data_IF_133178076557
#
_entry.id   IF_133178076557
#
_cell.length_a   1.000
_cell.length_b   1.000
_cell.length_c   1.000
_cell.angle_alpha   90.00
_cell.angle_beta   90.00
_cell.angle_gamma   90.00
#
_symmetry.space_group_name_H-M   'P 1'
#
loop_
_entity.id
_entity.type
_entity.pdbx_description
1 polymer ?
#
# COMPACT_ATOMS: atom_id res chain seq x y z
N UNK A 1 25.11 39.87 -14.47
CA UNK A 1 24.57 38.63 -14.35
C UNK A 1 24.88 37.47 -16.00
N UNK A 2 25.73 36.95 -15.73
CA UNK A 2 26.35 36.21 -17.18
C UNK A 2 25.63 35.22 -17.20
N UNK A 3 25.16 35.34 -18.13
CA UNK A 3 24.01 34.12 -19.26
C UNK A 3 24.73 32.25 -18.77
N UNK A 4 24.25 31.43 -18.35
CA UNK A 4 24.55 29.88 -18.14
C UNK A 4 24.44 29.41 -20.21
N UNK A 5 25.70 29.48 -20.81
CA UNK A 5 25.47 29.06 -21.93
C UNK A 5 25.51 27.19 -21.76
N UNK A 6 24.01 26.95 -21.37
CA UNK A 6 23.96 25.34 -21.52
C UNK A 6 23.21 24.96 -22.52
N UNK A 7 23.98 23.66 -23.03
CA UNK A 7 23.46 23.49 -24.46
C UNK A 7 22.23 22.25 -24.19
N UNK A 8 21.42 23.19 -25.21
CA UNK A 8 19.89 22.53 -25.10
C UNK A 8 20.05 21.01 -25.56
N UNK A 9 21.12 20.74 -25.99
CA UNK A 9 21.43 18.69 -26.12
C UNK A 9 21.47 18.77 -25.10
N UNK A 10 22.01 19.25 -23.89
CA UNK A 10 22.48 18.12 -23.13
C UNK A 10 21.48 18.75 -21.84
N UNK A 11 20.87 19.59 -21.63
CA UNK A 11 19.09 19.21 -21.37
C UNK A 11 18.41 18.21 -21.30
N UNK A 12 18.62 17.92 -22.87
CA UNK A 12 17.28 17.08 -23.69
C UNK A 12 17.59 15.88 -23.17
N UNK A 13 18.89 15.21 -23.11
CA UNK A 13 19.65 14.18 -23.03
C UNK A 13 19.11 13.80 -21.92
N UNK A 14 18.76 14.73 -20.44
CA UNK A 14 19.09 14.67 -19.50
C UNK A 14 17.35 14.02 -19.06
N UNK A 15 16.43 15.04 -19.75
CA UNK A 15 15.21 14.47 -19.62
C UNK A 15 14.79 13.49 -20.31
N UNK A 16 15.37 13.35 -21.17
CA UNK A 16 14.83 11.72 -22.29
C UNK A 16 15.31 10.55 -21.34
N UNK A 17 16.83 10.68 -20.51
CA UNK A 17 16.78 9.74 -20.10
C UNK A 17 16.18 9.31 -18.88
N UNK A 18 16.00 10.18 -18.18
CA UNK A 18 14.86 10.35 -17.01
C UNK A 18 13.58 9.95 -17.37
N UNK A 19 13.04 10.30 -18.53
CA UNK A 19 12.16 9.63 -18.66
C UNK A 19 12.02 8.26 -19.32
N UNK A 20 13.16 7.68 -19.94
CA UNK A 20 13.17 6.05 -20.00
C UNK A 20 13.29 5.41 -18.78
N UNK A 21 13.63 5.80 -17.88
CA UNK A 21 14.02 5.29 -16.39
C UNK A 21 11.95 5.07 -15.75
N UNK A 22 11.41 6.12 -16.35
CA UNK A 22 10.22 6.11 -15.36
C UNK A 22 9.06 4.63 -16.43
N UNK A 23 9.27 4.57 -17.49
CA UNK A 23 8.48 3.58 -18.46
C UNK A 23 9.08 2.09 -18.19
N UNK A 24 10.13 1.62 -17.15
CA UNK A 24 10.46 0.49 -16.95
C UNK A 24 10.00 -0.22 -15.70
N UNK A 25 8.70 0.62 -14.99
CA UNK A 25 8.69 0.26 -13.42
C UNK A 25 7.02 -0.56 -14.54
N UNK A 26 6.89 -1.87 -14.26
CA UNK A 26 5.86 -2.73 -14.45
C UNK A 26 4.82 -2.73 -12.87
N UNK A 27 4.35 -1.34 -12.74
CA UNK A 27 3.66 -1.95 -11.89
C UNK A 27 2.18 -3.02 -12.08
N UNK A 28 2.30 -4.14 -11.74
CA UNK A 28 1.45 -5.05 -11.49
C UNK A 28 0.42 -5.63 -10.17
N UNK A 29 -1.03 -4.39 -10.53
CA UNK A 29 -1.42 -4.30 -9.36
C UNK A 29 -2.05 -5.75 -8.76
N UNK A 30 -1.82 -5.49 -7.14
CA UNK A 30 -1.99 -6.98 -6.48
C UNK A 30 -3.46 -7.48 -7.18
N UNK A 31 -4.08 -8.13 -7.54
CA UNK A 31 -5.33 -9.50 -7.57
C UNK A 31 -6.02 -9.67 -5.96
N UNK A 32 -6.96 -10.02 -5.94
CA UNK A 32 -7.54 -10.01 -5.09
C UNK A 32 -7.89 -11.84 -4.90
N UNK A 33 -7.35 -12.41 -4.14
CA UNK A 33 -7.16 -14.24 -4.37
C UNK A 33 -6.11 -14.55 -4.84
N UNK A 34 -4.82 -13.68 -5.47
CA UNK A 34 -3.46 -13.77 -5.45
C UNK A 34 -3.20 -14.95 -4.64
N UNK A 35 -2.77 -14.86 -3.67
CA UNK A 35 -2.43 -15.78 -2.49
C UNK A 35 -3.09 -17.06 -2.43
N UNK A 36 -4.58 -17.20 -2.64
CA UNK A 36 -5.18 -18.30 -2.64
C UNK A 36 -4.99 -19.62 -2.82
N UNK A 37 -4.41 -19.77 -3.79
CA UNK A 37 -3.85 -21.21 -4.63
C UNK A 37 -2.00 -21.17 -3.41
N UNK A 38 -1.29 -20.55 -3.55
CA UNK A 38 -0.01 -20.51 -2.30
C UNK A 38 0.05 -20.88 -1.11
N UNK A 39 -0.71 -19.62 -0.71
CA UNK A 39 -0.99 -19.53 0.96
C UNK A 39 -2.16 -18.88 1.34
N UNK A 40 -3.57 -20.02 1.77
CA UNK A 40 -4.64 -19.61 1.82
C UNK A 40 -4.88 -19.06 2.94
N UNK A 41 -3.97 -19.04 3.75
CA UNK A 41 -4.36 -18.70 5.38
C UNK A 41 -3.77 -16.95 4.78
N UNK A 42 -2.87 -16.26 4.18
CA UNK A 42 -2.38 -15.16 4.20
C UNK A 42 -3.12 -14.15 4.23
N UNK A 43 -4.30 -14.42 3.71
CA UNK A 43 -5.48 -13.08 3.54
C UNK A 43 -6.51 -13.73 4.65
N UNK A 44 -6.50 -14.04 5.01
CA UNK A 44 -7.75 -14.37 6.58
C UNK A 44 -6.53 -13.55 7.64
N UNK A 45 -5.51 -14.05 7.74
CA UNK A 45 -4.46 -13.68 8.88
C UNK A 45 -4.74 -12.34 8.63
N UNK A 46 -4.44 -11.41 7.71
CA UNK A 46 -4.24 -9.98 7.67
C UNK A 46 -5.65 -9.36 8.27
N UNK A 47 -6.55 -10.09 7.63
CA UNK A 47 -8.08 -9.34 7.40
C UNK A 47 -8.35 -9.46 9.13
N UNK A 48 -8.23 -10.38 9.84
CA UNK A 48 -8.69 -10.37 11.35
C UNK A 48 -7.55 -9.74 12.42
N UNK A 49 -6.34 -9.39 11.78
CA UNK A 49 -5.67 -8.56 12.70
C UNK A 49 -5.98 -7.00 12.01
N UNK A 50 -6.19 -7.06 10.72
CA UNK A 50 -6.31 -5.50 10.70
C UNK A 50 -8.11 -4.91 11.32
N UNK A 51 -8.76 -6.06 11.28
CA UNK A 51 -10.13 -6.12 11.73
C UNK A 51 -10.21 -6.14 13.53
N UNK A 52 -9.65 -6.60 14.33
CA UNK A 52 -9.02 -6.55 15.56
C UNK A 52 -8.61 -5.18 15.78
N UNK A 53 -7.70 -4.31 15.31
CA UNK A 53 -7.17 -2.91 15.45
C UNK A 53 -8.13 -2.40 15.13
N UNK A 54 -8.61 -2.25 14.16
CA UNK A 54 -9.47 -1.16 13.02
C UNK A 54 -10.90 -0.91 14.22
N UNK A 55 -11.50 -2.08 14.80
CA UNK A 55 -12.35 -2.06 15.61
C UNK A 55 -11.57 -0.92 17.04
N UNK A 56 -10.12 -1.53 17.26
CA UNK A 56 -10.03 -0.88 18.49
C UNK A 56 -9.98 0.19 18.57
N UNK A 57 -9.40 0.70 16.80
CA UNK A 57 -9.46 2.32 17.28
C UNK A 57 -8.87 2.40 15.62
N UNK A 58 -9.91 3.33 14.68
CA UNK A 58 -9.77 3.57 13.36
C UNK A 58 -8.47 4.17 12.51
N UNK A 59 -8.02 5.41 13.89
CA UNK A 59 -6.77 5.21 13.35
C UNK A 59 -5.38 4.93 13.29
N UNK A 60 -5.06 3.88 13.36
CA UNK A 60 -4.43 2.78 13.19
C UNK A 60 -4.13 2.26 11.98
N UNK A 61 -4.90 2.93 10.63
CA UNK A 61 -4.81 2.40 9.32
C UNK A 61 -3.73 2.79 8.79
N UNK A 62 -3.03 4.23 8.97
CA UNK A 62 -1.82 5.03 8.87
C UNK A 62 -0.68 4.64 9.61
N UNK A 63 -0.78 3.92 11.02
CA UNK A 63 0.11 3.03 11.80
C UNK A 63 0.34 1.78 11.36
N UNK A 64 -0.62 1.22 10.60
CA UNK A 64 -0.02 -0.23 9.65
C UNK A 64 1.03 0.26 8.54
N UNK A 65 0.43 0.84 7.96
CA UNK A 65 1.96 1.50 7.02
C UNK A 65 3.07 1.93 7.62
N UNK A 66 3.37 2.45 8.79
CA UNK A 66 4.67 2.61 9.57
C UNK A 66 5.23 1.31 10.47
N UNK A 67 4.34 0.40 10.61
CA UNK A 67 4.51 -1.20 11.14
C UNK A 67 5.46 -2.32 9.84
N UNK A 68 5.38 -1.35 8.74
CA UNK A 68 5.82 -2.13 8.04
C UNK A 68 7.67 -2.74 7.82
N UNK A 69 7.93 -2.01 9.14
CA UNK A 69 9.41 -2.22 9.53
C UNK A 69 9.86 -3.13 10.42
N UNK A 70 9.10 -3.78 11.39
CA UNK A 70 9.59 -4.46 12.73
C UNK A 70 8.42 -5.53 12.17
N UNK A 71 7.83 -6.34 12.07
CA UNK A 71 6.51 -7.20 12.04
C UNK A 71 6.21 -7.57 10.28
N UNK A 72 7.23 -9.32 10.46
CA UNK A 72 6.57 -9.85 9.08
C UNK A 72 6.96 -11.53 9.40
N UNK A 73 5.91 -11.68 10.22
CA UNK A 73 5.63 -12.92 10.88
C UNK A 73 4.99 -13.91 9.81
N UNK A 74 4.43 -13.84 8.85
CA UNK A 74 3.60 -14.13 7.72
C UNK A 74 4.90 -14.12 6.50
N UNK A 75 5.70 -13.55 6.00
CA UNK A 75 6.85 -13.78 5.70
C UNK A 75 7.62 -15.25 5.87
N UNK A 76 8.14 -15.27 7.14
CA UNK A 76 9.08 -16.52 7.87
C UNK A 76 7.94 -18.01 8.06
N UNK A 77 6.74 -17.56 7.87
CA UNK A 77 6.04 -18.54 7.43
C UNK A 77 5.55 -18.87 6.40
N UNK A 78 5.92 -18.60 5.11
CA UNK A 78 6.03 -18.58 3.59
C UNK A 78 6.99 -17.69 3.05
N UNK A 79 8.44 -18.32 2.69
CA UNK A 79 9.54 -16.98 2.52
C UNK A 79 9.21 -17.47 0.91
N UNK A 80 9.13 -16.61 -0.03
CA UNK A 80 9.45 -16.28 -1.15
C UNK A 80 7.86 -16.59 -2.05
N UNK A 81 6.62 -16.65 -1.33
CA UNK A 81 5.66 -16.38 -1.73
C UNK A 81 4.91 -15.72 -1.02
N UNK A 82 5.18 -14.91 -0.09
CA UNK A 82 4.49 -13.71 0.87
C UNK A 82 5.06 -12.95 0.97
N UNK A 83 5.30 -11.44 0.87
CA UNK A 83 6.06 -10.52 1.65
C UNK A 83 5.55 -9.60 2.62
N UNK A 84 6.27 -8.57 2.74
CA UNK A 84 6.07 -7.47 4.09
C UNK A 84 5.39 -6.38 2.71
N UNK A 85 5.80 -6.15 1.58
CA UNK A 85 5.04 -5.75 1.05
C UNK A 85 3.63 -5.67 0.47
N UNK A 86 3.39 -7.00 0.08
CA UNK A 86 2.48 -7.90 0.21
C UNK A 86 1.28 -8.05 1.40
N UNK A 87 1.50 -8.34 2.68
CA UNK A 87 0.88 -8.11 3.68
C UNK A 87 0.31 -6.74 3.87
N UNK A 88 1.18 -5.24 3.61
CA UNK A 88 1.24 -4.04 3.49
C UNK A 88 -0.08 -3.62 2.52
N UNK A 89 0.05 -3.94 1.46
CA UNK A 89 -1.29 -3.61 0.18
C UNK A 89 -2.52 -4.56 0.49
N UNK A 90 -2.46 -5.68 1.16
CA UNK A 90 -3.55 -6.36 1.68
C UNK A 90 -4.49 -5.55 2.95
N UNK A 91 -3.30 -5.25 4.05
CA UNK A 91 -3.67 -4.50 4.67
C UNK A 91 -4.17 -3.25 4.61
N UNK A 92 -3.63 -2.62 3.58
CA UNK A 92 -4.14 -0.82 3.14
C UNK A 92 -5.62 -1.27 2.47
N UNK A 93 -6.04 -2.49 2.07
CA UNK A 93 -6.84 -2.67 1.07
C UNK A 93 -7.65 -2.98 2.08
N UNK A 94 -7.96 -3.78 3.38
CA UNK A 94 -8.95 -4.29 4.18
C UNK A 94 -9.02 -2.90 4.97
N UNK A 95 -8.34 -1.91 5.30
CA UNK A 95 -8.36 -0.90 6.42
C UNK A 95 -9.23 -0.22 5.44
N UNK A 96 -9.17 -0.05 4.06
CA UNK A 96 -10.07 1.12 3.38
C UNK A 96 -11.42 0.35 3.63
N UNK A 97 -11.18 -0.86 3.08
CA UNK A 97 -12.80 -1.49 3.03
C UNK A 97 -13.17 -1.08 4.48
N UNK A 98 -12.90 -1.55 5.69
CA UNK A 98 -13.44 -1.52 7.30
C UNK A 98 -13.56 0.08 7.04
N UNK A 99 -12.53 1.21 6.73
CA UNK A 99 -13.15 2.66 6.58
C UNK A 99 -14.27 2.76 6.06
N UNK A 100 -14.35 2.36 4.75
CA UNK A 100 -15.75 2.42 3.76
C UNK A 100 -16.71 2.17 4.79
N UNK A 101 -16.54 0.62 5.12
CA UNK A 101 -17.74 0.30 6.38
C UNK A 101 -18.08 1.20 7.23
N UNK A 102 -17.45 1.48 8.18
CA UNK A 102 -17.36 2.18 9.30
C UNK A 102 -17.70 3.71 8.96
N UNK A 103 -17.40 4.27 7.83
CA UNK A 103 -18.13 5.34 6.95
C UNK A 103 -19.38 5.41 6.78
N UNK A 104 -19.74 4.86 6.22
CA UNK A 104 -21.42 4.39 5.79
C UNK A 104 -22.19 3.92 7.09
N UNK A 105 -21.68 3.30 7.74
CA UNK A 105 -22.32 3.23 8.97
C UNK A 105 -22.55 4.36 10.19
N UNK A 106 -21.47 4.87 10.33
CA UNK A 106 -21.07 6.95 10.91
C UNK A 106 -21.84 7.47 10.10
N UNK A 107 -22.10 6.99 8.72
CA UNK A 107 -22.82 8.19 8.24
C UNK A 107 -24.29 8.24 8.44
N UNK A 108 -24.80 7.09 8.72
CA UNK A 108 -26.01 6.77 9.34
C UNK A 108 -26.33 7.53 11.04
N UNK A 109 -24.83 7.86 11.40
CA UNK A 109 -25.03 8.37 12.76
C UNK A 109 -24.10 9.72 13.19
N UNK A 110 -23.59 10.46 11.99
CA UNK A 110 -22.25 11.46 11.96
C UNK A 110 -23.01 11.95 10.53
N UNK A 111 -24.18 12.93 10.82
CA UNK A 111 -24.09 14.23 10.00
C UNK A 111 -23.89 15.59 11.20
N UNK A 112 -23.02 14.72 11.47
CA UNK A 112 -22.21 15.64 12.90
C UNK A 112 -20.87 15.53 12.84
N UNK A 113 -20.47 16.13 11.64
CA UNK A 113 -18.34 16.72 11.52
C UNK A 113 -18.64 17.46 10.07
N UNK A 114 -18.29 19.00 11.09
CA UNK A 114 -17.82 20.14 9.76
C UNK A 114 -16.72 20.33 8.92
#
# INVERSE_FOLDING_TARGET
MKGAYTNPRFFLVMTVMLAMVTALVQAQGTRVGFYAKTCPRAESIVRSTVQSHFRSNPTIAPGLLRMHFHDCFLEAASPGVVSCADILTLAARDSVFLKRRINWVLSFFTQEEK
#
